data_IF_291450571968
#
_entry.id   IF_291450571968
#
_cell.length_a   1.000
_cell.length_b   1.000
_cell.length_c   1.000
_cell.angle_alpha   90.00
_cell.angle_beta   90.00
_cell.angle_gamma   90.00
#
_symmetry.space_group_name_H-M   'P 1'
#
loop_
_entity.id
_entity.type
_entity.pdbx_description
1 polymer ?
#
# COMPACT_ATOMS: atom_id res chain seq x y z
N UNK A 1 51.08 15.01 -37.40
CA UNK A 1 52.15 13.56 -37.23
C UNK A 1 51.54 12.27 -37.45
N UNK A 2 51.59 11.84 -38.57
CA UNK A 2 51.02 10.97 -38.68
C UNK A 2 52.87 9.81 -38.24
N UNK A 3 52.49 8.34 -37.99
CA UNK A 3 53.59 7.79 -38.04
C UNK A 3 52.91 6.63 -39.05
N UNK A 4 53.61 6.51 -40.02
CA UNK A 4 53.71 5.62 -41.32
C UNK A 4 54.87 4.75 -40.67
N UNK A 5 54.76 2.98 -40.73
CA UNK A 5 56.64 2.67 -41.27
C UNK A 5 55.87 1.05 -41.28
N UNK A 6 56.02 0.69 -42.57
CA UNK A 6 56.25 -1.00 -43.14
C UNK A 6 57.49 -1.68 -42.87
N UNK A 7 58.18 -2.57 -43.03
CA UNK A 7 57.05 -3.06 -43.92
C UNK A 7 57.59 -5.09 -43.49
N UNK A 8 57.38 -5.98 -44.24
CA UNK A 8 57.71 -7.30 -44.59
C UNK A 8 56.31 -8.23 -45.16
N UNK A 9 56.64 -9.06 -46.00
CA UNK A 9 57.37 -9.35 -47.21
C UNK A 9 56.77 -10.84 -47.33
N UNK A 10 57.19 -10.82 -49.02
CA UNK A 10 56.47 -11.83 -50.23
C UNK A 10 55.95 -12.70 -50.49
N UNK A 11 55.23 -12.69 -51.55
CA UNK A 11 54.29 -13.95 -52.34
C UNK A 11 55.72 -14.14 -53.48
N UNK A 12 55.78 -15.66 -53.98
CA UNK A 12 54.45 -16.21 -54.66
C UNK A 12 55.12 -17.65 -54.96
N UNK A 13 54.54 -18.85 -55.79
CA UNK A 13 53.67 -18.92 -56.81
C UNK A 13 52.96 -19.21 -56.89
N UNK A 14 51.89 -19.07 -58.15
CA UNK A 14 50.83 -19.91 -58.59
C UNK A 14 51.23 -21.00 -59.18
N UNK A 15 50.03 -22.20 -59.06
CA UNK A 15 49.98 -23.31 -60.46
C UNK A 15 48.82 -23.99 -60.38
N UNK A 16 48.11 -23.83 -61.48
CA UNK A 16 46.99 -25.55 -61.84
C UNK A 16 45.40 -25.48 -61.65
N UNK A 17 44.72 -25.40 -63.07
CA UNK A 17 43.14 -25.57 -62.96
C UNK A 17 43.39 -27.11 -63.04
N UNK A 18 42.65 -28.09 -62.46
CA UNK A 18 41.90 -28.95 -63.27
C UNK A 18 40.59 -29.27 -62.81
N UNK A 19 39.98 -29.47 -63.72
CA UNK A 19 38.17 -30.30 -63.82
C UNK A 19 37.67 -31.03 -62.59
N UNK A 20 36.40 -30.88 -61.92
CA UNK A 20 35.66 -31.90 -62.53
C UNK A 20 34.70 -32.26 -61.66
N UNK A 21 33.78 -32.16 -61.47
CA UNK A 21 32.57 -32.71 -60.81
C UNK A 21 31.47 -32.37 -59.38
N UNK A 22 30.05 -32.20 -59.56
CA UNK A 22 29.27 -32.73 -58.46
C UNK A 22 29.02 -31.72 -57.16
N UNK A 23 28.70 -30.49 -57.50
CA UNK A 23 28.27 -29.51 -56.97
C UNK A 23 26.27 -30.12 -57.06
N UNK A 24 26.08 -30.82 -55.79
CA UNK A 24 24.78 -30.98 -55.28
C UNK A 24 23.78 -29.49 -54.47
N UNK A 25 22.78 -29.07 -55.40
CA UNK A 25 22.26 -27.77 -54.83
C UNK A 25 22.14 -28.03 -53.44
N UNK A 26 22.44 -27.38 -52.39
CA UNK A 26 21.52 -27.38 -51.30
C UNK A 26 21.07 -26.02 -50.29
N UNK A 27 19.92 -25.36 -51.23
CA UNK A 27 19.24 -24.47 -51.17
C UNK A 27 18.64 -24.11 -49.54
N UNK A 28 19.79 -23.64 -49.07
CA UNK A 28 19.90 -22.82 -47.08
C UNK A 28 18.79 -21.90 -47.47
N UNK A 29 17.42 -22.19 -47.57
CA UNK A 29 16.12 -21.13 -47.16
C UNK A 29 16.66 -20.25 -45.52
N UNK A 30 17.12 -19.51 -45.21
CA UNK A 30 17.28 -18.69 -44.01
C UNK A 30 16.16 -18.00 -44.18
N UNK A 31 15.38 -18.21 -42.83
CA UNK A 31 14.04 -17.46 -42.99
C UNK A 31 14.46 -16.55 -41.94
N UNK A 32 14.87 -15.54 -42.14
CA UNK A 32 15.00 -14.54 -41.19
C UNK A 32 13.89 -14.04 -40.72
N UNK A 33 13.27 -14.91 -39.90
CA UNK A 33 12.34 -14.61 -38.67
C UNK A 33 11.97 -13.33 -38.01
N UNK A 34 11.61 -11.84 -38.61
CA UNK A 34 11.33 -10.99 -38.09
C UNK A 34 10.37 -11.45 -36.37
N UNK A 35 11.46 -11.62 -35.34
CA UNK A 35 10.34 -11.76 -34.59
C UNK A 35 10.60 -10.21 -33.92
N UNK A 36 9.33 -9.91 -33.90
CA UNK A 36 8.59 -8.45 -33.67
C UNK A 36 8.56 -8.88 -31.80
N UNK A 37 9.28 -8.36 -30.79
CA UNK A 37 9.01 -8.07 -29.53
C UNK A 37 7.87 -7.97 -29.62
N UNK A 38 6.73 -9.25 -29.21
CA UNK A 38 5.59 -9.23 -28.23
C UNK A 38 5.79 -8.21 -26.88
N UNK A 39 5.36 -6.63 -27.22
CA UNK A 39 5.39 -6.16 -26.01
C UNK A 39 4.29 -7.17 -25.03
N UNK A 40 5.28 -7.65 -23.91
CA UNK A 40 4.30 -8.48 -23.06
C UNK A 40 3.19 -7.05 -22.61
N UNK A 41 2.02 -6.70 -22.72
CA UNK A 41 1.21 -5.90 -21.83
C UNK A 41 1.35 -6.59 -20.35
N UNK A 42 1.95 -5.10 -19.75
CA UNK A 42 2.18 -5.83 -18.13
C UNK A 42 1.17 -6.24 -17.45
N UNK A 43 1.12 -7.09 -16.89
CA UNK A 43 -0.32 -7.89 -16.12
C UNK A 43 -0.83 -6.57 -14.49
N UNK A 44 -1.25 -6.08 -14.61
CA UNK A 44 -1.63 -4.97 -13.72
C UNK A 44 -2.55 -5.66 -12.41
N UNK A 45 -1.93 -5.59 -11.38
CA UNK A 45 -2.79 -6.28 -9.88
C UNK A 45 -3.22 -5.12 -9.33
N UNK A 46 -4.50 -4.91 -9.29
CA UNK A 46 -5.49 -4.40 -8.10
C UNK A 46 -5.94 -4.93 -7.11
N UNK A 47 -5.61 -4.47 -5.81
CA UNK A 47 -6.16 -4.64 -4.38
C UNK A 47 -6.49 -3.29 -4.04
N UNK A 48 -7.80 -3.75 -3.13
CA UNK A 48 -7.87 -2.94 -2.19
C UNK A 48 -7.62 -3.23 -0.55
N UNK A 49 -7.75 -1.91 -0.07
CA UNK A 49 -7.55 -1.94 1.59
C UNK A 49 -9.30 -1.77 2.42
N UNK A 50 -9.39 -2.20 3.11
CA UNK A 50 -10.53 -1.78 4.23
C UNK A 50 -9.78 -1.21 5.18
N UNK A 51 -9.99 0.48 6.06
CA UNK A 51 -9.57 1.12 6.71
C UNK A 51 -10.63 1.84 7.65
N UNK A 52 -10.30 0.91 9.13
CA UNK A 52 -11.25 0.39 10.33
C UNK A 52 -10.88 1.29 11.63
N UNK A 53 -11.16 2.12 11.90
CA UNK A 53 -10.80 2.86 12.97
C UNK A 53 -11.76 3.50 13.40
N UNK A 54 -11.69 3.72 15.08
CA UNK A 54 -12.46 4.06 15.87
C UNK A 54 -11.78 5.28 17.31
N UNK A 55 -12.08 6.40 17.36
CA UNK A 55 -10.69 7.35 18.37
C UNK A 55 -11.30 6.29 19.44
N UNK A 56 -10.44 7.16 20.68
CA UNK A 56 -10.67 6.89 22.14
C UNK A 56 -11.57 7.83 22.32
N UNK A 57 -12.97 7.54 22.85
CA UNK A 57 -13.96 8.57 22.88
C UNK A 57 -13.99 9.27 24.20
N UNK A 58 -13.38 8.16 25.29
CA UNK A 58 -13.31 9.19 26.78
C UNK A 58 -11.95 8.65 27.27
N UNK A 59 -10.65 9.37 27.39
CA UNK A 59 -9.60 9.05 28.02
C UNK A 59 -9.36 8.61 29.72
N UNK A 60 -10.85 9.00 30.18
CA UNK A 60 -10.58 8.41 31.39
C UNK A 60 -11.04 7.37 32.09
N UNK A 61 -10.34 6.95 33.21
CA UNK A 61 -10.22 5.89 33.40
C UNK A 61 -11.63 4.98 33.41
N UNK A 62 -11.25 3.69 33.17
CA UNK A 62 -12.43 2.64 33.53
C UNK A 62 -12.17 2.54 35.00
N UNK A 63 -13.14 1.28 35.10
CA UNK A 63 -13.85 1.18 36.40
C UNK A 63 -12.18 0.19 37.51
N UNK A 64 -11.49 -0.24 36.74
CA UNK A 64 -10.50 -0.64 37.32
C UNK A 64 -9.21 0.33 37.90
N UNK A 65 -9.24 1.68 36.76
CA UNK A 65 -8.30 2.46 36.88
C UNK A 65 -7.06 2.47 36.48
N UNK A 66 -7.09 1.64 35.31
CA UNK A 66 -5.71 0.95 34.93
C UNK A 66 -5.76 1.47 33.52
N UNK A 67 -6.74 1.63 32.79
CA UNK A 67 -7.31 2.13 31.77
C UNK A 67 -8.07 2.62 31.26
N UNK A 68 -8.17 3.78 29.90
CA UNK A 68 -8.84 4.37 29.42
C UNK A 68 -10.50 3.29 29.69
N UNK A 69 -11.62 4.15 29.36
CA UNK A 69 -12.80 3.54 28.96
C UNK A 69 -13.07 3.53 27.22
N UNK A 70 -13.46 1.78 27.22
CA UNK A 70 -14.24 1.31 25.76
C UNK A 70 -15.49 1.73 25.59
N UNK A 71 -15.45 1.21 24.67
CA UNK A 71 -17.05 1.41 24.03
C UNK A 71 -17.94 1.19 24.99
N UNK A 72 -18.11 0.41 25.56
CA UNK A 72 -18.96 -0.59 26.71
C UNK A 72 -19.09 0.42 27.61
N UNK A 73 -17.90 0.38 28.25
CA UNK A 73 -18.27 0.97 29.64
C UNK A 73 -18.55 2.17 29.67
N UNK A 74 -17.88 3.21 27.91
CA UNK A 74 -18.83 4.70 28.09
C UNK A 74 -19.87 4.53 27.87
N UNK A 75 -20.74 3.78 27.58
CA UNK A 75 -21.86 3.57 27.14
C UNK A 75 -23.00 3.31 28.33
N UNK A 76 -22.33 2.31 29.59
CA UNK A 76 -23.30 2.18 30.48
C UNK A 76 -22.74 3.39 31.67
N UNK A 77 -21.62 4.12 31.47
CA UNK A 77 -21.05 5.47 32.41
C UNK A 77 -21.84 6.53 31.52
N UNK A 78 -22.77 6.21 30.58
CA UNK A 78 -23.61 7.82 30.07
C UNK A 78 -24.80 7.19 30.20
N UNK A 79 -25.68 6.07 30.45
CA UNK A 79 -26.38 5.19 31.13
C UNK A 79 -26.51 5.67 32.25
N UNK A 80 -25.47 5.71 33.24
CA UNK A 80 -25.43 6.44 34.36
C UNK A 80 -24.57 7.50 35.11
N UNK A 81 -25.54 8.46 33.81
CA UNK A 81 -25.58 10.08 34.39
C UNK A 81 -24.40 10.69 34.10
N UNK A 82 -23.35 9.91 33.40
CA UNK A 82 -21.48 10.56 33.17
C UNK A 82 -22.32 11.64 32.07
N UNK A 83 -21.10 13.12 31.55
CA UNK A 83 -21.24 13.73 31.14
C UNK A 83 -20.62 13.32 30.11
N UNK A 84 -19.36 12.08 30.13
CA UNK A 84 -18.26 12.07 28.66
C UNK A 84 -18.65 10.57 28.44
N UNK A 85 -18.11 10.09 27.07
CA UNK A 85 -18.00 10.97 25.81
C UNK A 85 -19.44 11.36 25.70
N UNK A 86 -18.92 12.90 24.81
CA UNK A 86 -20.42 13.52 24.58
C UNK A 86 -20.94 13.04 23.34
N UNK A 87 -20.28 12.02 22.79
CA UNK A 87 -20.70 11.25 21.27
C UNK A 87 -21.67 10.50 22.08
N UNK A 88 -22.31 10.04 20.71
CA UNK A 88 -24.03 9.21 21.08
C UNK A 88 -22.65 7.47 20.42
N UNK A 89 -22.39 6.90 21.57
CA UNK A 89 -21.75 5.48 21.38
C UNK A 89 -22.51 4.55 20.86
N UNK A 90 -23.47 4.64 21.30
CA UNK A 90 -24.94 3.84 20.99
C UNK A 90 -25.02 3.50 19.44
N UNK A 91 -25.37 4.86 18.90
CA UNK A 91 -25.58 5.33 17.76
C UNK A 91 -24.69 5.03 16.93
N UNK A 92 -23.62 5.43 17.32
CA UNK A 92 -21.68 5.68 16.13
C UNK A 92 -21.82 3.86 16.11
N UNK A 93 -21.87 2.87 16.91
CA UNK A 93 -21.16 1.64 16.92
C UNK A 93 -22.66 0.58 16.63
N UNK A 94 -23.96 1.37 16.74
CA UNK A 94 -25.60 0.73 16.40
C UNK A 94 -25.49 0.74 15.19
N UNK A 95 -24.94 1.62 14.36
CA UNK A 95 -24.96 1.63 12.60
C UNK A 95 -25.16 0.25 11.99
N UNK A 96 -25.83 -0.14 11.21
CA UNK A 96 -25.55 -1.80 10.20
C UNK A 96 -24.12 -1.54 9.94
N UNK A 97 -23.76 -0.47 9.40
CA UNK A 97 -22.58 -0.35 8.37
C UNK A 97 -21.53 -0.86 9.36
N UNK A 98 -21.09 0.07 10.34
CA UNK A 98 -20.15 -0.73 11.55
C UNK A 98 -20.42 -1.52 11.95
N UNK A 99 -21.73 -2.68 12.89
CA UNK A 99 -21.50 -3.70 12.60
C UNK A 99 -21.15 -5.04 11.87
N UNK A 100 -21.71 -4.16 10.70
CA UNK A 100 -20.91 -5.28 9.29
C UNK A 100 -19.64 -5.33 8.86
N UNK A 101 -19.02 -3.79 8.48
CA UNK A 101 -17.45 -3.56 8.57
C UNK A 101 -17.14 -4.19 9.51
N UNK A 102 -16.71 -4.13 11.00
CA UNK A 102 -16.15 -4.42 12.16
C UNK A 102 -16.41 -5.82 12.36
N UNK A 103 -17.03 -6.67 11.76
CA UNK A 103 -17.40 -8.42 12.21
C UNK A 103 -17.10 -8.88 10.58
N UNK A 104 -18.11 -8.64 9.28
CA UNK A 104 -17.59 -9.75 8.41
C UNK A 104 -18.32 -9.19 6.90
N UNK A 105 -18.14 -7.89 6.51
CA UNK A 105 -18.30 -7.33 5.93
C UNK A 105 -17.16 -7.58 4.80
N UNK A 106 -15.84 -7.11 5.35
CA UNK A 106 -14.49 -7.07 4.78
C UNK A 106 -14.10 -8.80 4.04
N UNK A 107 -15.17 -10.17 4.49
CA UNK A 107 -14.61 -11.33 3.98
C UNK A 107 -15.94 -11.53 2.88
N UNK A 108 -16.82 -11.49 2.87
CA UNK A 108 -18.12 -10.69 2.54
C UNK A 108 -17.34 -10.26 0.93
N UNK A 109 -16.90 -9.15 1.04
CA UNK A 109 -16.54 -8.60 -0.29
C UNK A 109 -15.54 -9.22 -0.67
N UNK A 110 -14.61 -9.67 0.16
CA UNK A 110 -13.46 -10.58 -0.74
C UNK A 110 -14.12 -11.87 -1.53
N UNK A 111 -14.73 -12.34 -1.10
CA UNK A 111 -15.73 -13.74 -1.32
C UNK A 111 -16.63 -13.30 -3.03
N UNK A 112 -16.56 -11.93 -3.29
CA UNK A 112 -17.14 -11.68 -4.44
C UNK A 112 -15.79 -12.16 -6.13
N UNK A 113 -14.44 -12.01 -5.10
CA UNK A 113 -13.48 -12.14 -5.95
C UNK A 113 -12.37 -13.24 -5.89
N UNK A 114 -13.57 -14.45 -5.52
CA UNK A 114 -13.19 -15.84 -5.30
C UNK A 114 -12.89 -16.72 -7.27
N UNK A 115 -13.69 -16.03 -8.04
CA UNK A 115 -12.77 -16.72 -8.97
C UNK A 115 -11.95 -16.39 -9.36
N UNK A 116 -10.86 -15.09 -9.08
CA UNK A 116 -9.36 -14.58 -9.23
C UNK A 116 -8.54 -15.19 -8.48
N UNK A 117 -8.32 -16.68 -8.94
CA UNK A 117 -6.85 -16.95 -8.22
C UNK A 117 -5.73 -16.57 -7.32
N UNK A 118 -5.22 -14.94 -7.73
CA UNK A 118 -4.75 -14.35 -7.17
C UNK A 118 -5.12 -13.05 -6.30
N UNK A 119 -6.33 -12.96 -6.55
CA UNK A 119 -7.36 -11.93 -5.64
C UNK A 119 -7.02 -12.08 -4.44
N UNK A 120 -6.40 -10.74 -3.60
CA UNK A 120 -6.61 -10.92 -2.07
C UNK A 120 -6.70 -9.08 -1.66
N UNK A 121 -7.03 -9.04 -0.82
CA UNK A 121 -7.11 -8.00 0.02
C UNK A 121 -6.36 -7.23 1.61
N UNK A 122 -6.85 -6.07 1.38
CA UNK A 122 -6.12 -6.13 2.85
C UNK A 122 -6.91 -4.83 3.87
N UNK A 123 -6.92 -5.05 5.12
CA UNK A 123 -7.79 -4.80 6.26
C UNK A 123 -6.76 -4.31 7.12
N UNK A 124 -6.35 -2.70 7.44
CA UNK A 124 -6.06 -2.71 8.59
C UNK A 124 -7.39 -1.81 9.69
N UNK A 125 -6.81 -2.63 11.16
CA UNK A 125 -7.70 -2.30 11.98
C UNK A 125 -7.28 -2.04 13.31
N UNK A 126 -7.90 -0.97 13.77
CA UNK A 126 -6.86 -0.50 15.04
C UNK A 126 -7.10 -1.20 16.29
N UNK A 127 -5.96 -1.35 17.54
CA UNK A 127 -6.14 -1.28 18.54
C UNK A 127 -6.79 -1.43 19.21
N UNK A 128 -7.49 0.48 19.39
CA UNK A 128 -8.23 0.72 19.75
C UNK A 128 -9.96 0.69 19.22
N UNK A 129 -9.98 -0.17 18.06
CA UNK A 129 -11.02 -0.61 17.73
C UNK A 129 -11.73 -1.62 18.09
N UNK A 130 -10.01 -2.77 18.14
CA UNK A 130 -10.33 -4.09 18.64
C UNK A 130 -11.10 -3.85 20.02
N UNK A 131 -10.50 -3.13 21.14
CA UNK A 131 -10.95 -2.81 22.47
C UNK A 131 -11.92 -2.58 22.62
N UNK A 132 -12.94 -1.54 21.58
CA UNK A 132 -13.99 -1.52 21.80
C UNK A 132 -15.23 -2.64 20.89
N UNK A 133 -14.96 -3.26 19.78
CA UNK A 133 -15.42 -4.41 19.99
C UNK A 133 -15.29 -5.53 20.43
N UNK A 134 -14.07 -5.81 20.91
CA UNK A 134 -14.30 -7.09 21.73
C UNK A 134 -15.35 -6.29 23.33
N UNK A 135 -15.25 -5.35 23.99
CA UNK A 135 -16.11 -4.83 24.48
C UNK A 135 -17.85 -4.78 24.61
N UNK A 136 -17.19 -4.49 23.45
CA UNK A 136 -19.55 -4.50 22.90
C UNK A 136 -20.03 -6.32 22.59
N UNK A 137 -18.76 -6.92 22.32
CA UNK A 137 -19.12 -8.35 21.83
C UNK A 137 -19.17 -9.18 23.21
N UNK A 138 -18.17 -8.82 24.06
CA UNK A 138 -18.37 -9.48 25.84
C UNK A 138 -19.84 -9.23 26.19
N UNK A 139 -20.04 -8.04 26.28
CA UNK A 139 -22.00 -7.79 26.49
C UNK A 139 -22.76 -8.06 25.86
N UNK A 140 -22.42 -8.50 24.73
CA UNK A 140 -23.62 -9.34 23.45
C UNK A 140 -24.38 -8.13 23.25
N UNK A 141 -23.78 -6.73 22.85
CA UNK A 141 -24.95 -5.52 22.77
C UNK A 141 -24.91 -4.84 20.98
N UNK A 142 -24.96 -4.12 20.16
CA UNK A 142 -25.42 -3.39 19.47
C UNK A 142 -25.12 -4.20 18.68
N UNK A 143 -25.37 -5.80 18.37
CA UNK A 143 -25.49 -6.83 17.14
C UNK A 143 -23.65 -7.01 17.12
N UNK A 144 -23.29 -7.04 18.09
CA UNK A 144 -21.38 -7.59 18.09
C UNK A 144 -21.69 -8.90 19.06
N UNK A 145 -21.44 -9.81 18.11
CA UNK A 145 -21.04 -11.52 18.53
C UNK A 145 -19.73 -11.48 19.33
N UNK A 146 -19.96 -12.65 19.82
CA UNK A 146 -18.80 -13.69 20.60
C UNK A 146 -17.70 -13.63 19.24
N UNK A 147 -18.43 -14.10 18.01
CA UNK A 147 -17.65 -14.52 17.25
C UNK A 147 -17.48 -13.92 15.99
N UNK A 148 -17.03 -11.98 16.73
CA UNK A 148 -16.96 -10.96 15.71
C UNK A 148 -16.04 -10.67 14.70
N UNK A 149 -14.61 -11.75 15.33
CA UNK A 149 -13.24 -11.87 14.40
C UNK A 149 -13.31 -13.15 13.42
N UNK A 150 -14.72 -14.19 13.38
CA UNK A 150 -14.45 -15.43 12.66
C UNK A 150 -14.14 -14.92 11.36
N UNK A 151 -14.77 -14.44 10.39
CA UNK A 151 -14.64 -13.52 8.96
C UNK A 151 -13.14 -13.77 8.44
N UNK A 152 -12.88 -12.36 9.77
CA UNK A 152 -11.28 -12.25 9.52
C UNK A 152 -9.84 -13.61 9.49
N UNK A 153 -10.32 -14.29 10.46
CA UNK A 153 -9.40 -14.83 10.69
C UNK A 153 -9.65 -16.23 9.51
N UNK A 154 -11.53 -16.72 9.07
CA UNK A 154 -11.20 -17.69 8.22
C UNK A 154 -10.61 -17.08 6.46
N UNK A 155 -10.67 -15.50 6.40
CA UNK A 155 -10.31 -15.27 5.11
C UNK A 155 -8.07 -15.29 4.97
N UNK A 156 -8.05 -14.69 6.16
CA UNK A 156 -6.70 -15.00 6.26
C UNK A 156 -6.11 -16.61 6.09
N UNK A 157 -6.39 -17.01 7.02
CA UNK A 157 -6.59 -18.53 6.48
C UNK A 157 -6.72 -19.04 5.46
N UNK A 158 -8.01 -18.18 4.14
CA UNK A 158 -7.40 -18.71 3.04
C UNK A 158 -6.46 -18.23 2.04
N UNK A 159 -6.21 -18.80 0.80
CA UNK A 159 -4.85 -18.39 -0.10
C UNK A 159 -5.26 -18.28 -1.23
N UNK A 160 -4.49 -17.08 -1.86
CA UNK A 160 -4.36 -16.96 -3.61
C UNK A 160 -3.84 -18.31 -3.95
N UNK A 161 -3.61 -18.54 -5.01
CA UNK A 161 -2.83 -19.16 -6.32
C UNK A 161 -1.17 -19.20 -5.96
N UNK A 162 -0.47 -17.71 -5.64
CA UNK A 162 0.77 -17.56 -4.70
C UNK A 162 1.02 -17.87 -3.39
N UNK A 163 0.00 -18.53 -2.73
CA UNK A 163 0.63 -19.00 -1.34
C UNK A 163 0.05 -17.65 -0.43
N UNK A 164 -0.38 -16.59 -0.71
CA UNK A 164 -0.57 -15.33 0.23
C UNK A 164 -1.95 -15.75 0.77
N UNK A 165 -2.22 -14.95 1.94
CA UNK A 165 -3.25 -14.85 2.49
C UNK A 165 -4.22 -13.76 1.24
N UNK A 166 -5.64 -14.44 1.79
CA UNK A 166 -6.58 -13.91 0.63
C UNK A 166 -7.09 -12.51 1.39
N UNK A 167 -6.71 -12.63 2.20
CA UNK A 167 -7.09 -11.12 3.32
C UNK A 167 -5.56 -10.91 4.28
N UNK A 168 -5.21 -10.21 3.64
CA UNK A 168 -3.80 -9.71 4.70
C UNK A 168 -4.49 -8.38 5.61
N UNK A 169 -4.45 -8.78 7.17
CA UNK A 169 -4.28 -8.13 8.33
C UNK A 169 -3.08 -7.21 8.77
N UNK A 170 -2.99 -5.49 7.77
CA UNK A 170 -1.95 -4.95 7.90
C UNK A 170 -2.00 -4.33 9.15
N UNK A 171 -0.41 -4.18 9.89
CA UNK A 171 -0.42 -3.53 11.19
C UNK A 171 -0.97 -2.01 10.78
N UNK A 172 -0.99 -1.85 12.03
CA UNK A 172 -1.72 -0.37 12.12
C UNK A 172 -1.72 0.23 13.35
N UNK A 173 -1.07 1.15 13.82
CA UNK A 173 -1.08 1.77 14.94
C UNK A 173 -2.07 1.56 16.16
N UNK A 174 -2.18 1.56 17.18
CA UNK A 174 -2.88 0.88 18.44
C UNK A 174 -3.76 2.10 18.19
N UNK A 175 -3.63 3.05 18.39
CA UNK A 175 -4.58 4.55 19.15
C UNK A 175 -4.76 5.23 17.68
N UNK A 176 -4.46 5.34 16.38
CA UNK A 176 -4.34 6.31 15.16
C UNK A 176 -3.48 7.46 15.33
N UNK A 177 -2.06 7.67 16.41
CA UNK A 177 -1.57 8.67 16.21
C UNK A 177 -1.24 9.23 14.85
N UNK A 178 -0.82 10.60 14.42
CA UNK A 178 -0.57 10.64 13.32
C UNK A 178 1.33 10.42 13.92
N UNK A 179 1.69 9.22 13.73
CA UNK A 179 3.26 8.70 13.45
C UNK A 179 4.30 9.80 13.58
N UNK A 180 4.88 10.43 12.25
CA UNK A 180 5.44 11.67 12.23
C UNK A 180 5.76 12.85 12.99
N UNK A 181 4.49 12.75 13.55
CA UNK A 181 4.27 13.78 14.53
C UNK A 181 4.20 13.57 16.47
N UNK A 182 5.04 12.41 16.70
CA UNK A 182 4.88 11.89 18.27
C UNK A 182 6.29 11.47 17.98
N UNK A 183 6.87 11.30 18.78
CA UNK A 183 8.10 10.63 19.20
C UNK A 183 8.81 9.38 19.16
N UNK A 184 9.82 9.09 18.64
CA UNK A 184 10.08 7.34 18.13
C UNK A 184 9.86 6.44 19.22
N UNK A 185 9.73 6.94 20.62
CA UNK A 185 9.25 5.78 22.08
C UNK A 185 7.83 5.43 21.98
N UNK A 186 7.23 6.84 21.25
CA UNK A 186 5.81 6.28 21.04
C UNK A 186 5.45 5.65 19.99
N UNK A 187 6.08 5.65 18.40
CA UNK A 187 5.93 5.22 17.57
C UNK A 187 6.42 3.86 18.10
N UNK A 188 7.76 3.09 18.66
CA UNK A 188 7.55 1.81 19.50
C UNK A 188 6.85 1.27 19.96
N UNK A 189 6.07 1.71 21.01
CA UNK A 189 4.84 1.42 21.15
C UNK A 189 3.70 0.62 20.89
N UNK A 190 2.93 2.13 20.45
CA UNK A 190 2.37 1.77 19.46
C UNK A 190 2.08 1.00 18.50
N UNK A 191 3.34 0.52 17.74
CA UNK A 191 3.89 -0.83 17.30
C UNK A 191 3.31 -2.33 17.95
N UNK A 192 4.22 -2.24 19.38
CA UNK A 192 4.02 -3.25 20.14
C UNK A 192 2.79 -3.77 20.97
N UNK A 193 2.16 -2.35 20.90
CA UNK A 193 0.63 -3.09 21.52
C UNK A 193 -0.14 -3.33 20.23
N UNK A 194 0.00 -3.10 19.42
CA UNK A 194 -0.44 -3.41 18.10
C UNK A 194 -0.04 -5.04 18.36
N UNK A 195 0.75 -5.32 18.39
CA UNK A 195 2.00 -6.69 17.86
C UNK A 195 0.97 -7.62 19.13
N UNK A 196 0.94 -6.94 20.31
CA UNK A 196 0.54 -7.70 21.46
C UNK A 196 -0.74 -8.15 21.48
N UNK A 197 -2.00 -7.15 20.94
CA UNK A 197 -3.34 -7.61 20.74
C UNK A 197 -3.42 -8.44 19.37
N UNK A 198 -2.62 -8.54 18.30
CA UNK A 198 -2.90 -9.24 17.02
C UNK A 198 -2.96 -10.96 17.26
N UNK A 199 -2.40 -11.36 17.75
CA UNK A 199 -3.03 -13.21 18.22
C UNK A 199 -4.41 -13.27 18.72
N UNK A 200 -4.28 -12.53 19.90
CA UNK A 200 -5.69 -12.34 20.54
C UNK A 200 -7.18 -12.25 19.57
N UNK A 201 -6.66 -10.92 19.05
CA UNK A 201 -7.80 -11.00 17.93
C UNK A 201 -7.54 -11.71 16.43
N UNK A 202 -6.75 -11.97 15.88
CA UNK A 202 -6.96 -12.75 14.61
C UNK A 202 -5.64 -14.20 14.46
N UNK A 203 -5.93 -14.58 15.87
CA UNK A 203 -5.17 -15.90 16.23
C UNK A 203 -3.76 -16.33 15.67
N UNK A 204 -3.32 -17.09 16.22
CA UNK A 204 -2.08 -17.48 16.47
C UNK A 204 -1.08 -17.04 14.80
N UNK A 205 -0.02 -17.03 14.81
CA UNK A 205 0.89 -16.74 12.99
C UNK A 205 1.54 -15.52 13.56
N UNK A 206 2.36 -14.81 12.25
CA UNK A 206 3.24 -13.71 12.13
C UNK A 206 2.06 -12.68 11.90
N UNK A 207 2.09 -10.90 13.10
CA UNK A 207 1.27 -10.55 12.06
C UNK A 207 2.09 -9.70 10.23
N UNK A 208 1.16 -8.95 9.99
CA UNK A 208 1.34 -8.40 8.48
C UNK A 208 2.72 -7.73 8.79
N UNK A 209 3.78 -7.98 7.73
CA UNK A 209 4.91 -7.03 7.63
C UNK A 209 4.33 -5.81 6.70
N UNK A 210 3.41 -5.36 6.50
CA UNK A 210 2.91 -4.16 5.79
C UNK A 210 2.31 -3.52 6.96
N UNK A 211 2.46 -2.03 7.01
CA UNK A 211 1.92 -1.24 7.79
C UNK A 211 1.00 -0.21 6.86
N UNK A 212 -0.37 0.20 7.36
CA UNK A 212 -0.88 1.62 7.13
C UNK A 212 -1.15 2.77 7.79
N UNK A 213 -0.01 3.84 7.59
CA UNK A 213 0.30 4.62 8.60
C UNK A 213 -1.32 5.57 8.70
N UNK A 214 -1.33 6.17 10.04
CA UNK A 214 -2.62 7.01 10.39
C UNK A 214 -2.65 7.63 8.66
N UNK A 215 -3.85 8.29 7.96
CA UNK A 215 -4.12 9.55 7.15
C UNK A 215 -2.82 9.46 6.72
N UNK A 216 -2.53 8.39 6.08
CA UNK A 216 -1.48 7.87 5.01
C UNK A 216 -0.11 8.74 5.49
N UNK A 217 -0.12 9.13 6.99
CA UNK A 217 0.81 10.27 6.94
C UNK A 217 2.45 9.61 7.65
N UNK A 218 2.96 9.74 6.45
CA UNK A 218 4.39 9.18 6.55
C UNK A 218 5.28 10.29 6.70
N UNK A 219 7.02 10.02 7.05
CA UNK A 219 7.92 10.21 7.21
C UNK A 219 8.99 9.85 6.98
N UNK A 220 10.22 9.71 6.32
CA UNK A 220 11.27 9.17 6.49
C UNK A 220 11.23 8.83 7.21
N UNK A 221 11.61 9.84 8.40
CA UNK A 221 12.81 9.65 9.86
C UNK A 221 11.57 8.48 10.91
N UNK A 222 10.36 7.98 10.02
CA UNK A 222 9.85 6.65 10.64
C UNK A 222 10.82 5.20 10.45
N UNK A 223 11.22 5.12 9.57
CA UNK A 223 11.79 4.41 8.68
C UNK A 223 12.45 3.28 9.73
N UNK A 224 13.73 3.78 10.25
CA UNK A 224 14.64 3.06 11.50
C UNK A 224 13.49 2.20 12.34
N UNK A 225 12.04 2.62 12.92
CA UNK A 225 11.37 2.32 14.51
C UNK A 225 11.02 1.24 13.11
N UNK A 226 9.79 1.48 11.95
CA UNK A 226 9.36 -0.02 11.28
C UNK A 226 9.93 -0.92 11.33
N UNK A 227 11.48 -0.64 10.27
CA UNK A 227 12.14 -1.76 10.08
C UNK A 227 12.70 -2.54 11.30
N UNK A 228 12.90 -1.39 12.69
CA UNK A 228 13.47 -2.65 13.96
C UNK A 228 11.80 -3.38 14.12
N UNK A 229 10.45 -2.75 13.93
CA UNK A 229 9.53 -3.64 14.27
C UNK A 229 9.28 -4.82 12.87
N UNK A 230 10.32 -5.23 12.16
CA UNK A 230 9.72 -6.21 10.93
C UNK A 230 8.88 -5.65 10.01
N UNK A 231 8.49 -4.59 9.91
CA UNK A 231 7.50 -4.04 8.76
C UNK A 231 8.62 -3.76 7.42
N UNK A 232 8.18 -4.38 6.68
CA UNK A 232 8.83 -4.26 5.16
C UNK A 232 8.51 -3.28 4.50
N UNK A 233 7.18 -3.02 4.21
CA UNK A 233 6.28 -2.24 3.83
C UNK A 233 5.47 -0.99 4.36
N UNK A 234 4.92 0.05 3.91
CA UNK A 234 4.25 0.88 3.95
C UNK A 234 3.34 1.67 3.00
N UNK A 235 2.28 1.89 3.21
CA UNK A 235 1.06 2.33 2.11
C UNK A 235 1.73 4.27 2.48
N UNK A 236 1.44 4.28 1.06
CA UNK A 236 1.74 5.95 0.97
C UNK A 236 0.73 6.46 0.27
N UNK A 237 0.00 7.73 -0.07
CA UNK A 237 -0.75 8.28 -1.24
C UNK A 237 0.51 8.60 -2.36
N UNK A 238 -0.20 8.31 -3.41
CA UNK A 238 0.77 8.16 -4.91
C UNK A 238 0.77 9.96 -5.20
N UNK A 239 -0.15 10.83 -4.29
CA UNK A 239 0.68 12.13 -4.85
C UNK A 239 1.87 12.36 -3.88
N UNK A 240 2.09 11.62 -2.69
CA UNK A 240 3.56 11.59 -2.46
C UNK A 240 4.74 11.88 -3.10
N UNK A 241 4.56 10.85 -3.78
CA UNK A 241 5.61 10.05 -4.79
C UNK A 241 5.59 10.79 -5.98
N UNK A 242 4.26 11.56 -6.66
CA UNK A 242 4.78 12.32 -7.42
C UNK A 242 5.03 13.51 -6.86
N UNK A 243 4.30 14.10 -5.84
CA UNK A 243 5.43 15.27 -5.55
C UNK A 243 7.49 15.63 -5.45
N UNK A 244 7.78 14.42 -5.02
CA UNK A 244 8.90 14.24 -5.47
C UNK A 244 9.56 14.50 -6.65
N UNK A 245 9.07 14.83 -7.71
CA UNK A 245 9.47 14.75 -8.95
C UNK A 245 9.95 16.15 -9.55
N UNK A 246 11.15 16.07 -10.09
CA UNK A 246 11.42 17.03 -10.78
C UNK A 246 10.49 18.35 -11.63
N UNK A 247 9.73 17.32 -12.35
CA UNK A 247 8.55 18.42 -13.08
C UNK A 247 7.19 18.42 -12.55
N UNK A 248 6.74 17.74 -11.25
CA UNK A 248 5.94 18.06 -11.08
C UNK A 248 4.58 18.86 -10.76
N UNK A 249 3.64 19.16 -11.87
CA UNK A 249 3.02 20.01 -12.63
C UNK A 249 2.35 20.71 -11.23
N UNK A 250 2.45 21.06 -10.13
CA UNK A 250 1.80 22.22 -9.20
C UNK A 250 0.78 23.20 -9.59
N UNK A 251 -0.07 22.75 -9.62
CA UNK A 251 -1.06 24.00 -9.48
C UNK A 251 -1.90 24.62 -7.92
N UNK A 252 -1.71 25.66 -7.67
CA UNK A 252 -2.12 26.22 -6.89
C UNK A 252 -4.07 26.23 -6.17
N UNK A 253 -4.27 26.18 -5.48
CA UNK A 253 -5.44 26.59 -4.73
C UNK A 253 -6.77 25.42 -5.19
N UNK A 254 -8.20 25.87 -5.02
CA UNK A 254 -9.23 24.91 -4.96
C UNK A 254 -9.17 24.36 -6.66
N UNK A 255 -9.22 23.49 -7.11
CA UNK A 255 -9.53 22.62 -8.29
C UNK A 255 -7.67 22.04 -8.92
N UNK A 256 -6.55 22.54 -7.82
CA UNK A 256 -5.37 22.32 -7.85
C UNK A 256 -4.83 21.61 -6.67
N UNK A 257 -3.81 21.68 -5.91
CA UNK A 257 -3.26 20.80 -5.38
C UNK A 257 -3.99 20.99 -3.77
N UNK A 258 -4.41 21.66 -3.61
CA UNK A 258 -4.67 22.76 -2.23
C UNK A 258 -3.61 22.22 -1.23
N UNK A 259 -1.99 22.41 -1.03
CA UNK A 259 -1.19 22.10 -0.79
C UNK A 259 -0.13 22.99 -1.29
N UNK A 260 1.00 23.18 -0.50
CA UNK A 260 2.05 24.11 -0.56
C UNK A 260 2.57 23.35 -1.83
N UNK A 261 3.63 24.47 -2.49
CA UNK A 261 4.53 23.72 -3.98
C UNK A 261 5.48 22.60 -2.96
N UNK A 262 6.30 21.72 -4.06
CA UNK A 262 6.93 21.01 -3.66
C UNK A 262 8.04 21.35 -3.08
N UNK A 263 8.53 20.88 -1.52
CA UNK A 263 9.71 21.25 -1.01
C UNK A 263 10.69 20.82 -1.83
N UNK A 264 11.23 21.58 -2.50
CA UNK A 264 12.78 20.96 -3.67
C UNK A 264 14.06 20.75 -3.11
N UNK A 265 13.78 20.34 -1.58
CA UNK A 265 15.02 19.40 -0.84
C UNK A 265 14.41 17.78 -1.05
N UNK A 266 12.65 17.70 -1.24
CA UNK A 266 12.42 16.22 -1.32
C UNK A 266 12.29 16.20 -3.10
N UNK A 267 12.63 16.89 -3.53
CA UNK A 267 12.53 16.51 -5.26
C UNK A 267 13.61 15.97 -5.46
N UNK A 268 13.39 14.27 -5.27
CA UNK A 268 14.29 13.47 -5.72
C UNK A 268 14.36 12.79 -6.79
N UNK A 269 12.99 12.35 -7.25
CA UNK A 269 12.78 11.67 -8.03
C UNK A 269 12.60 11.99 -9.41
N UNK A 270 12.93 11.29 -10.75
CA UNK A 270 13.04 11.94 -11.97
C UNK A 270 11.85 12.26 -12.69
N UNK A 271 12.29 13.06 -14.09
CA UNK A 271 10.68 13.75 -14.49
C UNK A 271 9.98 12.78 -15.49
N UNK A 272 9.16 13.08 -14.84
CA UNK A 272 7.89 12.43 -15.73
C UNK A 272 6.81 12.52 -16.99
N UNK A 273 6.82 11.74 -17.66
CA UNK A 273 5.77 12.67 -19.42
C UNK A 273 4.51 12.47 -18.99
N UNK A 274 4.10 11.56 -18.64
CA UNK A 274 1.73 11.24 -18.26
C UNK A 274 2.42 11.17 -16.65
N UNK A 275 0.77 11.88 -16.87
CA UNK A 275 0.16 13.00 -15.48
C UNK A 275 -1.32 12.97 -15.32
N UNK A 276 -1.83 12.00 -14.27
CA UNK A 276 -3.53 11.81 -14.60
C UNK A 276 -3.84 12.58 -13.32
N UNK A 277 -4.87 13.88 -13.81
CA UNK A 277 -5.45 14.62 -12.69
C UNK A 277 -6.94 14.40 -12.66
N UNK A 278 -7.51 13.76 -11.68
CA UNK A 278 -8.58 13.57 -11.24
C UNK A 278 -8.92 14.15 -10.09
N UNK A 279 -10.17 15.55 -10.47
CA UNK A 279 -10.83 16.19 -9.45
C UNK A 279 -11.94 15.35 -8.58
N UNK A 280 -11.64 15.37 -7.71
CA UNK A 280 -12.34 15.32 -5.87
C UNK A 280 -13.73 16.68 -5.24
N UNK A 281 -14.36 15.79 -5.12
CA UNK A 281 -15.59 16.74 -4.31
C UNK A 281 -14.67 17.51 -3.16
N UNK A 282 -13.54 17.48 -2.73
CA UNK A 282 -13.08 18.37 -1.49
C UNK A 282 -12.45 19.55 -1.98
N UNK A 283 -13.30 19.76 -4.21
CA UNK A 283 -12.02 20.69 -4.89
C UNK A 283 -10.82 20.80 -4.92
N UNK A 284 -10.00 19.52 -4.59
CA UNK A 284 -8.61 18.80 -5.05
C UNK A 284 -8.72 18.07 -5.85
N UNK A 285 -7.25 18.14 -6.98
CA UNK A 285 -6.97 17.58 -8.12
C UNK A 285 -5.65 17.42 -8.37
N UNK A 286 -4.86 16.79 -7.43
CA UNK A 286 -3.49 16.45 -7.25
C UNK A 286 -3.30 15.72 -8.77
N UNK A 287 -2.26 15.99 -9.34
CA UNK A 287 -1.47 14.94 -10.60
C UNK A 287 -1.06 13.78 -10.02
N UNK A 288 -1.14 12.77 -10.86
CA UNK A 288 -0.22 11.36 -10.43
C UNK A 288 0.17 10.85 -11.65
N UNK A 289 1.84 10.74 -11.42
CA UNK A 289 2.77 10.22 -12.17
C UNK A 289 2.11 8.97 -12.52
N UNK A 290 1.16 8.13 -13.60
CA UNK A 290 1.08 6.92 -14.46
C UNK A 290 2.78 6.97 -15.45
N UNK A 291 3.15 5.15 -15.09
CA UNK A 291 2.35 4.51 -14.03
C UNK A 291 3.26 4.95 -12.83
N UNK A 292 4.38 5.61 -13.09
CA UNK A 292 5.21 5.86 -11.81
C UNK A 292 4.65 5.73 -10.54
N UNK A 293 4.03 6.88 -10.40
CA UNK A 293 3.53 6.89 -8.77
C UNK A 293 2.52 5.59 -8.77
N UNK A 294 2.20 4.75 -9.15
CA UNK A 294 1.40 3.46 -9.29
C UNK A 294 1.52 2.15 -9.10
N UNK A 295 3.45 2.21 -8.21
CA UNK A 295 4.20 0.91 -8.66
C UNK A 295 4.79 1.27 -7.27
N UNK A 296 5.27 0.40 -6.54
CA UNK A 296 5.85 0.50 -5.17
C UNK A 296 7.48 1.08 -5.08
N UNK A 297 7.86 1.92 -4.37
CA UNK A 297 9.28 2.62 -4.65
C UNK A 297 10.02 1.91 -3.48
N UNK A 298 11.31 2.48 -3.15
CA UNK A 298 11.58 2.24 -1.95
C UNK A 298 12.20 4.04 -1.42
N UNK A 299 11.65 4.25 -0.15
CA UNK A 299 12.05 5.71 0.60
C UNK A 299 13.48 5.27 1.74
N UNK A 300 13.99 6.11 2.56
CA UNK A 300 15.38 5.96 2.70
C UNK A 300 15.61 7.04 3.42
N UNK A 301 15.88 6.57 5.09
CA UNK A 301 16.27 7.37 5.87
C UNK A 301 18.26 7.39 6.12
N UNK A 302 18.23 8.46 6.01
CA UNK A 302 20.06 8.41 6.72
C UNK A 302 20.36 9.12 8.10
N UNK A 303 21.00 8.42 8.84
CA UNK A 303 20.86 8.95 10.09
C UNK A 303 21.96 9.91 10.30
N UNK A 304 21.75 11.30 10.46
CA UNK A 304 22.05 12.22 10.76
C UNK A 304 23.88 12.37 11.40
N UNK A 305 23.76 11.68 12.19
CA UNK A 305 25.26 11.54 13.15
C UNK A 305 25.81 10.72 12.66
N UNK A 306 25.15 9.33 11.89
CA UNK A 306 26.25 8.16 11.61
C UNK A 306 26.30 7.90 10.24
N UNK A 307 25.39 8.61 9.10
CA UNK A 307 25.57 8.58 7.64
C UNK A 307 24.93 6.96 7.94
N UNK A 308 24.51 6.23 8.75
CA UNK A 308 23.57 4.96 8.27
C UNK A 308 22.67 5.32 7.79
N UNK A 309 22.20 4.34 6.64
CA UNK A 309 21.03 3.90 5.80
C UNK A 309 20.01 3.28 6.02
N UNK A 310 18.83 3.29 6.20
CA UNK A 310 17.81 2.28 6.29
C UNK A 310 16.78 2.73 5.72
N UNK A 311 15.99 1.91 4.55
CA UNK A 311 15.50 2.08 3.73
C UNK A 311 13.65 1.04 3.75
N UNK A 312 12.31 0.94 3.33
CA UNK A 312 11.67 0.76 3.28
C UNK A 312 10.33 0.66 2.28
N UNK A 313 10.23 -0.39 1.38
CA UNK A 313 9.48 -0.28 0.30
C UNK A 313 8.10 0.78 0.84
N UNK A 314 7.73 1.60 0.16
CA UNK A 314 6.61 2.75 -0.10
C UNK A 314 5.53 2.07 -1.10
N UNK A 315 4.64 1.57 -0.72
CA UNK A 315 3.44 0.88 -1.56
C UNK A 315 2.56 2.31 -1.80
N UNK A 316 1.90 2.75 -2.83
CA UNK A 316 1.15 3.65 -3.37
C UNK A 316 0.16 3.22 -3.17
N UNK A 317 -0.77 4.03 -2.78
CA UNK A 317 -2.38 4.38 -2.97
C UNK A 317 -2.75 5.48 -3.77
N UNK A 318 -3.80 4.95 -5.15
CA UNK A 318 -4.78 5.69 -5.91
C UNK A 318 -5.16 6.45 -5.14
N UNK A 319 -4.74 7.82 -4.69
CA UNK A 319 -5.96 9.11 -3.64
C UNK A 319 -7.00 8.95 -4.61
N UNK A 320 -6.89 9.75 -5.59
CA UNK A 320 -8.20 10.46 -6.31
C UNK A 320 -9.62 8.99 -6.74
N UNK A 321 -8.69 7.93 -7.00
CA UNK A 321 -9.46 6.99 -7.38
C UNK A 321 -10.31 6.16 -5.88
N UNK A 322 -9.10 6.15 -4.70
CA UNK A 322 -9.89 5.35 -3.84
C UNK A 322 -10.69 6.70 -3.10
N UNK A 323 -10.71 7.63 -3.30
CA UNK A 323 -11.75 8.69 -2.91
C UNK A 323 -13.04 8.29 -3.67
N UNK A 324 -12.71 8.16 -4.74
CA UNK A 324 -14.18 8.45 -5.87
C UNK A 324 -14.54 6.72 -5.44
N UNK A 325 -13.64 5.84 -4.93
CA UNK A 325 -14.20 4.25 -4.82
C UNK A 325 -14.78 4.43 -3.34
N UNK A 326 -14.39 4.96 -2.80
CA UNK A 326 -15.08 5.45 -1.45
C UNK A 326 -16.09 5.74 -1.18
N UNK A 327 -17.31 6.70 -2.11
CA UNK A 327 -18.34 6.87 -2.21
C UNK A 327 -19.20 5.88 -3.68
N UNK A 328 -18.86 5.13 -4.24
CA UNK A 328 -19.33 4.87 -5.43
C UNK A 328 -18.45 3.69 -6.03
N UNK A 329 -18.87 3.27 -6.79
CA UNK A 329 -17.70 1.86 -7.40
C UNK A 329 -17.09 2.51 -8.01
N UNK A 330 -15.92 2.01 -7.99
CA UNK A 330 -15.01 3.14 -8.90
C UNK A 330 -14.24 2.00 -9.88
N UNK A 331 -15.02 2.10 -11.50
CA UNK A 331 -14.52 1.35 -12.26
C UNK A 331 -12.90 1.21 -13.08
N UNK A 332 -12.75 0.15 -13.14
CA UNK A 332 -11.12 -0.17 -14.22
C UNK A 332 -10.68 0.35 -15.43
N UNK A 333 -11.46 1.01 -15.72
CA UNK A 333 -11.34 2.02 -17.11
C UNK A 333 -9.93 2.35 -17.31
N UNK A 334 -9.64 3.22 -16.45
CA UNK A 334 -8.49 3.89 -16.03
C UNK A 334 -7.29 3.25 -15.62
N UNK A 335 -7.44 1.67 -15.04
CA UNK A 335 -6.11 0.99 -15.02
C UNK A 335 -5.86 0.60 -16.41
N UNK A 336 -6.90 0.16 -16.98
CA UNK A 336 -6.38 -0.34 -18.61
C UNK A 336 -5.12 0.72 -19.31
N UNK A 337 -5.70 1.76 -19.15
CA UNK A 337 -4.78 2.97 -19.70
C UNK A 337 -3.43 2.98 -18.84
N UNK A 338 -3.39 2.57 -17.19
CA UNK A 338 -2.07 3.06 -16.75
C UNK A 338 -1.15 1.79 -17.15
N UNK A 339 -2.20 0.33 -17.36
CA UNK A 339 -1.66 -0.74 -18.14
C UNK A 339 -0.49 -0.60 -18.89
N UNK A 340 -1.23 -0.19 -19.84
CA UNK A 340 -0.78 0.26 -21.05
C UNK A 340 0.46 1.01 -21.54
N UNK A 341 0.45 1.82 -20.25
CA UNK A 341 1.95 2.78 -20.88
C UNK A 341 3.07 2.12 -19.51
N UNK A 342 2.82 0.73 -18.83
CA UNK A 342 4.34 -0.20 -18.66
C UNK A 342 5.18 -0.28 -19.71
N UNK A 343 6.37 0.66 -19.73
CA UNK A 343 7.86 -0.28 -19.98
C UNK A 343 7.72 -1.24 -19.90
N UNK A 344 8.63 -2.21 -20.80
CA UNK A 344 8.94 -3.46 -20.23
C UNK A 344 9.77 -3.54 -19.27
#
# INVERSE_FOLDING_TARGET
>A
MAYDLGDAYQSPPERGLVEGKDMAFRMALVVAGLMCPVCAIGQVHYTYLWHLEQPIYWPGPDSTGNRYQRAYESIMAKASGALHPMDNLTEIFGKDDRVAAYQFRPKESLWTLLGYPEAGVQVSYSGGLIENVVSLAEAQQLGYSAGWNAGFKEARASKTSNGAPRMDIVMFPFHHPLLPLTDDRVVRMELALYKAIYPEAWGPGAPSRGLFPPEMAFSERLIPALVEAGIEWVVVSNAHISRACKNYPWVPGSGGDNIPPPNRADVQNPSQSKWNRISIDRGVSPANAYPFSYRPHRARFVAPGTGQATTIIVVPAAQAESWKDGYSCYGLDAADEYASSSEP
#
